data_IF_713677292146
#
_entry.id   IF_713677292146
#
_cell.length_a   1.000
_cell.length_b   1.000
_cell.length_c   1.000
_cell.angle_alpha   90.00
_cell.angle_beta   90.00
_cell.angle_gamma   90.00
#
_symmetry.space_group_name_H-M   'P 1'
#
loop_
_entity.id
_entity.type
_entity.pdbx_description
1 polymer ?
#
# COMPACT_ATOMS: atom_id res chain seq x y z
N UNK A 1 8.10 0.74 -14.38
CA UNK A 1 7.35 1.92 -13.95
C UNK A 1 7.63 2.86 -12.48
N UNK A 2 7.02 4.23 -12.07
CA UNK A 2 6.87 4.49 -10.66
C UNK A 2 5.90 3.18 -9.72
N UNK A 3 6.36 3.33 -8.78
CA UNK A 3 5.41 1.94 -7.98
C UNK A 3 4.08 2.76 -8.05
N UNK A 4 3.76 4.31 -7.41
CA UNK A 4 2.68 5.24 -7.53
C UNK A 4 2.86 6.27 -8.40
N UNK A 5 1.40 6.10 -9.24
CA UNK A 5 1.13 7.49 -9.98
C UNK A 5 0.14 8.05 -9.59
N UNK A 6 -0.27 8.88 -8.75
CA UNK A 6 -1.44 9.32 -8.22
C UNK A 6 -1.63 10.84 -9.19
N UNK A 7 -2.72 10.63 -10.26
CA UNK A 7 -2.82 12.32 -10.81
C UNK A 7 -4.54 12.70 -10.45
N UNK A 8 -4.06 14.22 -9.59
CA UNK A 8 -5.28 14.79 -9.21
C UNK A 8 -5.42 15.99 -10.22
N UNK A 9 -6.63 16.92 -9.78
CA UNK A 9 -6.99 18.03 -10.71
C UNK A 9 -5.82 19.23 -10.43
N UNK A 10 -5.45 19.26 -9.11
CA UNK A 10 -4.47 20.02 -8.72
C UNK A 10 -2.84 19.97 -8.71
N UNK A 11 -2.73 18.85 -9.16
CA UNK A 11 -1.09 18.18 -9.13
C UNK A 11 -0.99 16.29 -9.41
N UNK A 12 0.29 16.26 -8.95
CA UNK A 12 0.80 14.96 -9.19
C UNK A 12 1.36 14.00 -8.21
N UNK A 13 1.29 13.06 -7.81
CA UNK A 13 2.11 12.62 -7.03
C UNK A 13 2.56 11.79 -7.16
N UNK A 14 4.46 11.30 -7.63
CA UNK A 14 5.31 9.86 -8.57
C UNK A 14 5.97 9.55 -6.86
N UNK A 15 5.88 8.16 -6.81
CA UNK A 15 6.65 7.57 -5.90
C UNK A 15 7.38 6.38 -6.60
N UNK A 16 8.46 5.98 -6.33
CA UNK A 16 9.50 5.00 -6.76
C UNK A 16 9.69 4.18 -6.20
N UNK A 17 10.22 3.08 -5.84
CA UNK A 17 11.04 2.17 -5.09
C UNK A 17 9.81 0.86 -4.58
N UNK A 18 10.29 0.17 -3.92
CA UNK A 18 9.68 -0.79 -2.94
C UNK A 18 9.31 -0.91 -1.47
N UNK A 19 8.59 -1.57 -0.63
CA UNK A 19 8.84 -1.47 0.81
C UNK A 19 10.13 -2.24 1.08
N UNK A 20 10.50 -1.55 2.13
CA UNK A 20 12.06 -2.29 2.11
C UNK A 20 12.35 -3.42 3.35
N UNK A 21 10.91 -3.43 3.84
CA UNK A 21 10.42 -4.47 5.22
C UNK A 21 10.59 -6.09 4.66
N UNK A 22 10.64 -6.34 3.28
CA UNK A 22 10.49 -7.57 2.84
C UNK A 22 11.91 -7.88 2.94
N UNK A 23 12.60 -7.25 2.22
CA UNK A 23 14.18 -7.35 1.87
C UNK A 23 14.72 -7.86 2.87
N UNK A 24 14.32 -6.61 4.04
CA UNK A 24 15.24 -6.90 4.94
C UNK A 24 14.47 -8.02 6.32
N UNK A 25 13.62 -8.62 6.59
CA UNK A 25 12.90 -9.79 6.83
C UNK A 25 13.75 -11.02 6.09
N UNK A 26 13.97 -10.70 4.46
CA UNK A 26 14.76 -12.10 4.01
C UNK A 26 16.31 -11.91 4.14
N UNK A 27 16.70 -10.71 5.02
CA UNK A 27 18.13 -10.51 5.42
C UNK A 27 18.36 -10.61 7.02
N UNK A 28 17.18 -11.35 7.27
CA UNK A 28 17.25 -11.85 9.06
C UNK A 28 17.38 -10.20 9.98
N UNK A 29 16.74 -8.70 9.08
CA UNK A 29 16.67 -8.42 10.31
C UNK A 29 14.84 -8.57 10.63
N UNK A 30 14.71 -8.10 11.97
CA UNK A 30 13.55 -8.13 12.58
C UNK A 30 12.93 -6.25 12.81
N UNK A 31 11.80 -6.18 13.02
CA UNK A 31 11.15 -5.04 12.86
C UNK A 31 11.30 -4.97 14.44
N UNK A 32 11.86 -3.59 14.66
CA UNK A 32 12.52 -3.26 16.11
C UNK A 32 13.50 -2.67 16.01
N UNK A 33 14.44 -3.30 14.67
CA UNK A 33 15.94 -2.33 14.32
C UNK A 33 15.66 -0.85 14.20
N UNK A 34 16.77 -0.33 14.66
CA UNK A 34 16.96 1.19 14.06
C UNK A 34 16.82 1.17 12.81
N UNK A 35 15.75 2.12 12.14
CA UNK A 35 15.53 2.85 11.16
C UNK A 35 14.84 1.45 9.72
N UNK A 36 14.14 0.61 10.98
CA UNK A 36 13.38 -0.71 10.18
C UNK A 36 11.66 0.11 9.20
N UNK A 37 11.57 1.02 9.70
CA UNK A 37 10.56 1.81 8.88
C UNK A 37 10.71 3.08 8.10
N UNK A 38 11.97 3.41 7.96
CA UNK A 38 11.81 4.54 7.17
C UNK A 38 12.75 4.65 6.19
N UNK A 39 11.72 5.47 4.76
CA UNK A 39 12.32 5.29 3.70
C UNK A 39 14.03 6.25 3.86
N UNK A 40 14.91 5.88 3.23
CA UNK A 40 15.29 6.97 2.68
C UNK A 40 14.74 8.39 1.99
N UNK A 41 15.44 9.95 2.02
CA UNK A 41 14.94 10.75 1.89
C UNK A 41 14.91 10.34 -0.14
N UNK A 42 15.92 10.22 -0.73
CA UNK A 42 16.00 9.30 -1.79
C UNK A 42 14.96 8.90 -2.81
N UNK A 43 14.12 8.36 -1.57
CA UNK A 43 12.76 7.88 -2.42
C UNK A 43 11.51 7.98 -1.55
N UNK A 44 11.93 8.72 -0.74
CA UNK A 44 10.50 10.07 -0.96
C UNK A 44 9.77 10.31 -2.14
N UNK A 45 8.25 10.41 -2.13
CA UNK A 45 7.80 10.89 -3.48
C UNK A 45 7.38 12.15 -3.69
N UNK A 46 7.61 12.15 -4.80
CA UNK A 46 7.74 14.29 -5.26
C UNK A 46 5.96 14.48 -5.60
N UNK A 47 5.79 15.27 -4.69
CA UNK A 47 4.21 15.69 -5.13
C UNK A 47 4.66 17.07 -5.92
N UNK A 48 3.48 17.01 -7.30
CA UNK A 48 4.22 17.93 -8.46
C UNK A 48 2.75 19.38 -8.42
N UNK A 49 2.87 20.30 -8.06
CA UNK A 49 1.47 21.04 -8.03
C UNK A 49 2.12 22.38 -8.89
N UNK A 50 1.21 22.97 -10.01
CA UNK A 50 0.83 24.30 -9.90
C UNK A 50 2.48 25.49 -9.47
N UNK A 51 2.59 25.44 -8.00
CA UNK A 51 3.79 26.09 -7.06
C UNK A 51 4.96 25.77 -6.97
N UNK A 52 4.87 24.25 -7.68
CA UNK A 52 6.12 23.51 -8.13
C UNK A 52 6.36 22.34 -7.42
N UNK A 53 7.23 21.59 -7.32
CA UNK A 53 7.70 20.09 -7.14
C UNK A 53 8.62 20.24 -6.04
N UNK A 54 8.20 18.96 -4.56
CA UNK A 54 8.40 18.83 -3.43
C UNK A 54 8.64 17.29 -2.96
N UNK A 55 9.83 16.63 -2.37
CA UNK A 55 9.74 15.74 -2.02
C UNK A 55 8.32 16.05 -0.59
N UNK A 56 7.80 14.97 -0.55
CA UNK A 56 6.79 13.97 0.77
C UNK A 56 7.85 13.18 1.16
N UNK A 57 8.32 13.52 2.96
CA UNK A 57 8.71 12.51 3.62
C UNK A 57 7.72 11.00 3.31
N UNK A 58 7.78 9.93 3.26
CA UNK A 58 7.57 8.99 3.57
C UNK A 58 7.19 8.45 5.44
N UNK A 59 5.77 8.24 4.90
CA UNK A 59 5.21 7.61 6.74
C UNK A 59 5.62 6.58 7.08
N UNK A 60 6.77 6.28 8.10
CA UNK A 60 7.02 5.00 8.62
C UNK A 60 5.76 4.11 8.24
N UNK A 61 6.19 2.90 8.08
CA UNK A 61 5.02 1.65 8.24
C UNK A 61 5.73 0.53 8.62
N UNK A 62 4.64 -0.56 9.39
CA UNK A 62 5.45 -1.33 10.11
C UNK A 62 4.40 -2.53 10.20
N UNK A 63 4.33 -3.81 9.11
CA UNK A 63 4.06 -4.97 8.97
C UNK A 63 3.52 -5.71 10.66
N UNK A 64 4.35 -4.83 11.73
CA UNK A 64 3.95 -5.46 12.77
C UNK A 64 2.28 -4.90 13.47
N UNK A 65 2.50 -3.68 12.96
CA UNK A 65 0.93 -3.39 13.28
C UNK A 65 -0.47 -4.05 12.67
N UNK A 66 -0.34 -4.62 11.54
CA UNK A 66 -1.45 -5.65 11.20
C UNK A 66 -1.53 -6.69 12.51
N UNK A 67 -0.72 -7.30 12.70
CA UNK A 67 -0.82 -8.67 13.85
C UNK A 67 -0.87 -7.37 15.38
N UNK A 68 -0.37 -6.60 15.36
CA UNK A 68 -1.11 -5.63 16.91
C UNK A 68 -3.05 -5.44 16.53
N UNK A 69 -2.98 -4.93 15.36
CA UNK A 69 -4.54 -4.95 14.88
C UNK A 69 -5.49 -6.21 15.38
N UNK A 70 -4.89 -7.86 14.92
CA UNK A 70 -5.34 -8.85 14.78
C UNK A 70 -5.54 -9.05 16.81
N UNK A 71 -4.67 -8.68 17.08
CA UNK A 71 -4.73 -8.83 18.72
C UNK A 71 -5.34 -8.48 19.21
N UNK A 72 -5.88 -6.92 19.25
CA UNK A 72 -6.54 -6.23 19.65
C UNK A 72 -8.06 -6.21 19.28
N UNK A 73 -8.35 -6.75 17.76
CA UNK A 73 -9.51 -7.34 17.37
C UNK A 73 -9.99 -8.64 18.22
N UNK A 74 -8.80 -9.35 18.83
CA UNK A 74 -9.40 -11.20 18.92
C UNK A 74 -9.53 -10.59 20.62
N UNK A 75 -9.02 -9.77 21.57
CA UNK A 75 -9.40 -9.02 22.88
C UNK A 75 -10.50 -8.19 22.44
N UNK A 76 -11.28 -8.08 21.40
CA UNK A 76 -13.16 -7.11 21.29
C UNK A 76 -12.55 -5.72 21.84
N UNK A 77 -11.03 -5.02 21.92
CA UNK A 77 -10.94 -4.03 21.88
C UNK A 77 -10.81 -3.14 20.54
N UNK A 78 -10.61 -3.53 19.52
CA UNK A 78 -10.49 -3.00 17.94
C UNK A 78 -11.22 -3.40 17.26
N UNK A 79 -12.38 -3.17 15.76
CA UNK A 79 -12.25 -3.61 14.87
C UNK A 79 -10.95 -4.31 13.97
N UNK A 80 -11.26 -5.26 13.44
CA UNK A 80 -10.26 -6.06 12.25
C UNK A 80 -10.01 -4.37 11.32
N UNK A 81 -8.86 -4.44 11.38
CA UNK A 81 -8.08 -3.25 10.52
C UNK A 81 -8.39 -3.65 8.42
N UNK A 82 -8.36 -4.98 8.46
CA UNK A 82 -8.49 -5.68 7.26
C UNK A 82 -9.95 -6.88 7.28
N UNK A 83 -10.44 -6.46 7.21
CA UNK A 83 -12.44 -6.92 7.05
C UNK A 83 -12.33 -8.20 6.04
N UNK A 84 -12.90 -9.41 6.49
CA UNK A 84 -13.31 -10.39 5.71
C UNK A 84 -14.46 -10.12 4.32
N UNK A 85 -14.95 -8.71 4.07
CA UNK A 85 -15.54 -8.41 3.14
C UNK A 85 -15.06 -7.27 2.41
N UNK A 86 -13.48 -6.63 2.44
CA UNK A 86 -12.11 -6.20 1.81
C UNK A 86 -11.57 -7.12 1.66
N UNK A 87 -11.55 -8.55 1.94
CA UNK A 87 -10.74 -9.49 1.59
C UNK A 87 -11.72 -10.35 0.04
N UNK A 88 -12.96 -9.76 0.13
CA UNK A 88 -13.95 -10.68 -0.56
C UNK A 88 -13.92 -9.65 -2.11
N UNK A 89 -14.05 -8.38 -1.81
CA UNK A 89 -13.88 -7.63 -2.62
C UNK A 89 -12.35 -8.22 -3.83
N UNK A 90 -11.09 -8.13 -2.87
CA UNK A 90 -10.17 -8.20 -3.70
C UNK A 90 -10.10 -9.42 -4.47
N UNK A 91 -10.74 -10.85 -4.11
CA UNK A 91 -11.18 -12.27 -4.82
C UNK A 91 -11.93 -11.61 -5.96
N UNK A 92 -13.12 -11.31 -5.65
CA UNK A 92 -14.01 -10.18 -7.02
C UNK A 92 -13.48 -9.89 -8.09
N UNK A 93 -12.42 -8.79 -7.58
CA UNK A 93 -12.02 -7.96 -8.46
C UNK A 93 -10.81 -9.04 -9.54
N UNK A 94 -9.69 -9.96 -8.63
CA UNK A 94 -9.07 -10.80 -9.28
C UNK A 94 -10.13 -11.93 -10.29
N UNK A 95 -11.21 -12.30 -9.98
CA UNK A 95 -11.78 -13.27 -10.41
C UNK A 95 -12.48 -12.14 -11.81
N UNK A 96 -12.82 -11.12 -11.74
CA UNK A 96 -13.42 -10.46 -12.80
C UNK A 96 -12.18 -9.49 -13.82
N UNK A 97 -11.03 -9.73 -13.06
CA UNK A 97 -9.88 -9.43 -14.19
C UNK A 97 -9.61 -10.46 -14.95
N UNK A 98 -9.54 -11.48 -14.44
CA UNK A 98 -9.54 -13.04 -15.42
C UNK A 98 -10.70 -12.87 -16.59
N UNK A 99 -11.77 -12.56 -15.99
CA UNK A 99 -13.05 -12.90 -17.01
C UNK A 99 -12.70 -11.89 -17.83
N UNK A 100 -12.73 -10.60 -17.79
CA UNK A 100 -12.28 -9.23 -18.77
C UNK A 100 -10.90 -9.68 -19.67
N UNK A 101 -10.30 -10.30 -19.06
CA UNK A 101 -8.77 -10.64 -19.89
C UNK A 101 -9.31 -12.08 -21.08
N UNK A 102 -9.69 -12.28 -20.91
CA UNK A 102 -11.10 -13.55 -21.40
C UNK A 102 -12.08 -13.26 -22.65
N UNK A 103 -12.61 -12.40 -22.06
CA UNK A 103 -13.52 -12.11 -23.07
C UNK A 103 -13.34 -10.89 -23.86
N UNK A 104 -12.40 -9.73 -23.70
CA UNK A 104 -11.73 -8.84 -23.67
C UNK A 104 -12.37 -7.64 -23.66
N UNK A 105 -12.99 -7.53 -22.91
CA UNK A 105 -14.15 -6.27 -22.67
C UNK A 105 -14.17 -6.32 -21.39
N UNK A 106 -14.37 -4.58 -21.01
CA UNK A 106 -14.66 -4.69 -19.81
C UNK A 106 -15.95 -5.04 -19.01
N UNK A 107 -15.24 -5.65 -18.02
CA UNK A 107 -16.67 -6.37 -17.28
C UNK A 107 -17.16 -5.29 -16.22
N UNK A 108 -18.66 -5.11 -15.50
CA UNK A 108 -19.21 -4.22 -14.53
C UNK A 108 -18.68 -5.11 -13.13
N UNK A 109 -18.24 -3.74 -12.11
CA UNK A 109 -18.26 -4.17 -10.96
C UNK A 109 -19.50 -4.62 -10.21
N UNK A 110 -20.66 -5.58 -10.51
CA UNK A 110 -21.68 -5.24 -9.54
C UNK A 110 -21.74 -5.73 -8.67
N UNK A 111 -22.45 -5.32 -7.23
CA UNK A 111 -22.58 -5.29 -6.09
C UNK A 111 -23.19 -6.74 -6.12
#
# INVERSE_FOLDING_TARGET
GPSFAVHGTAGSFIKYGVDAQEAALKAGRTPGEPDWDADPPALYGTLTTPEGARPVPTIPSSYARYYENVRDAVRGTAPLAVTPEQALDVMRGLELAVASSQQRRVLPWTS
#
